data_IF_111083675789
#
_entry.id   IF_111083675789
#
_cell.length_a   1.000
_cell.length_b   1.000
_cell.length_c   1.000
_cell.angle_alpha   90.00
_cell.angle_beta   90.00
_cell.angle_gamma   90.00
#
_symmetry.space_group_name_H-M   'P 1'
#
loop_
_entity.id
_entity.type
_entity.pdbx_description
1 polymer ?
#
# COMPACT_ATOMS: atom_id res chain seq x y z
N UNK A 1 6.47 -10.34 -4.00
CA UNK A 1 5.43 -9.46 -3.49
C UNK A 1 4.17 -10.26 -3.38
N UNK A 2 3.64 -11.43 -4.64
CA UNK A 2 2.85 -12.07 -4.09
C UNK A 2 2.64 -12.95 -2.92
N UNK A 3 3.92 -13.40 -2.72
CA UNK A 3 3.38 -14.52 -1.41
C UNK A 3 3.21 -13.12 0.16
N UNK A 4 3.52 -11.92 -0.27
CA UNK A 4 3.42 -10.96 0.55
C UNK A 4 1.83 -10.06 0.73
N UNK A 5 1.39 -9.76 -0.66
CA UNK A 5 0.18 -9.94 -0.22
C UNK A 5 -0.79 -11.17 -0.33
N UNK A 6 -0.57 -11.98 -0.60
CA UNK A 6 -1.01 -13.46 0.19
C UNK A 6 -1.09 -13.42 1.69
N UNK A 7 -0.49 -13.20 2.10
CA UNK A 7 -0.08 -13.19 3.27
C UNK A 7 -0.81 -12.22 4.35
N UNK A 8 -1.19 -10.81 3.52
CA UNK A 8 -1.52 -9.69 4.50
C UNK A 8 -3.52 -10.02 3.95
N UNK A 9 -3.98 -10.44 3.06
CA UNK A 9 -5.00 -11.45 2.82
C UNK A 9 -5.51 -11.83 4.35
N UNK A 10 -4.55 -12.92 4.81
CA UNK A 10 -5.10 -13.65 6.17
C UNK A 10 -4.90 -12.84 7.14
N UNK A 11 -3.95 -12.04 7.34
CA UNK A 11 -3.87 -11.51 8.52
C UNK A 11 -5.30 -10.54 8.39
N UNK A 12 -5.93 -9.92 7.55
CA UNK A 12 -7.01 -8.78 7.01
C UNK A 12 -7.88 -9.71 7.65
N UNK A 13 -8.00 -11.07 7.24
CA UNK A 13 -9.19 -11.97 7.65
C UNK A 13 -9.40 -12.16 8.99
N UNK A 14 -8.25 -12.34 9.56
CA UNK A 14 -7.81 -12.63 11.15
C UNK A 14 -7.86 -11.37 12.14
N UNK A 15 -8.14 -10.51 11.29
CA UNK A 15 -8.00 -9.11 11.93
C UNK A 15 -7.10 -8.69 13.03
N UNK A 16 -5.86 -9.32 12.17
CA UNK A 16 -5.11 -8.88 12.81
C UNK A 16 -4.00 -7.95 11.81
N UNK A 17 -4.25 -6.55 12.20
CA UNK A 17 -4.35 -5.43 11.28
C UNK A 17 -2.60 -4.83 11.86
N UNK A 18 -2.14 -5.21 12.60
CA UNK A 18 -0.73 -4.90 12.86
C UNK A 18 0.28 -5.46 11.86
N UNK A 19 0.08 -6.61 12.36
CA UNK A 19 0.95 -8.20 11.45
C UNK A 19 0.35 -7.35 9.88
N UNK A 20 -0.63 -7.05 9.40
CA UNK A 20 -1.23 -6.35 7.73
C UNK A 20 -0.31 -5.38 7.52
N UNK A 21 -0.34 -4.34 8.70
CA UNK A 21 0.19 -2.87 8.66
C UNK A 21 1.68 -2.72 7.97
N UNK A 22 2.37 -4.24 8.68
CA UNK A 22 4.11 -4.75 8.69
C UNK A 22 3.97 -5.14 7.21
N UNK A 23 2.72 -5.89 6.47
CA UNK A 23 3.29 -6.45 5.37
C UNK A 23 2.39 -5.44 4.48
N UNK A 24 2.17 -4.56 4.47
CA UNK A 24 1.92 -3.47 3.59
C UNK A 24 2.93 -2.53 3.74
N UNK A 25 3.82 -1.92 4.49
CA UNK A 25 4.72 -1.33 4.60
C UNK A 25 6.08 -1.94 3.52
N UNK A 26 5.87 -3.44 3.36
CA UNK A 26 7.06 -4.49 3.35
C UNK A 26 6.55 -4.09 1.73
N UNK A 27 5.41 -4.16 1.50
CA UNK A 27 5.13 -4.13 -0.18
C UNK A 27 5.50 -3.21 -0.69
N UNK A 28 5.35 -1.98 -0.27
CA UNK A 28 5.48 -0.81 -0.91
C UNK A 28 7.47 -0.61 -0.67
N UNK A 29 8.56 -0.99 0.17
CA UNK A 29 9.11 -1.27 0.19
C UNK A 29 10.24 -2.21 -0.50
N UNK A 30 9.65 -2.65 -0.93
CA UNK A 30 9.99 -3.86 -2.22
C UNK A 30 9.88 -3.46 -3.64
N UNK A 31 8.63 -2.77 -3.78
CA UNK A 31 8.29 -1.94 -5.01
C UNK A 31 9.59 -0.75 -5.33
N UNK A 32 10.18 -0.05 -4.35
CA UNK A 32 10.91 0.88 -4.38
C UNK A 32 12.15 0.22 -4.47
N UNK A 33 12.27 -0.55 -4.03
CA UNK A 33 14.06 -1.14 -3.98
C UNK A 33 13.85 -2.02 -5.77
N UNK A 34 12.85 -3.05 -6.34
CA UNK A 34 12.67 -3.40 -7.70
C UNK A 34 13.02 -2.32 -8.38
N UNK A 35 12.12 -1.16 -8.06
CA UNK A 35 12.60 0.28 -8.79
C UNK A 35 13.53 1.07 -9.01
N UNK A 36 14.76 0.43 -7.96
CA UNK A 36 16.15 1.12 -8.20
C UNK A 36 15.95 2.46 -7.12
N UNK A 37 14.68 2.79 -6.66
CA UNK A 37 14.45 4.47 -5.86
C UNK A 37 15.09 4.29 -4.84
N UNK A 38 16.90 4.42 -4.63
CA UNK A 38 17.38 4.05 -3.50
C UNK A 38 17.68 5.14 -2.40
N UNK A 39 17.10 6.23 -3.28
CA UNK A 39 17.11 7.59 -2.27
C UNK A 39 15.94 7.85 -1.82
N UNK A 40 14.38 7.40 -2.13
CA UNK A 40 13.23 7.41 -1.36
C UNK A 40 13.28 6.09 -0.30
N UNK A 41 13.62 4.96 -0.47
CA UNK A 41 14.13 4.26 0.09
C UNK A 41 14.44 4.13 1.46
N UNK A 42 15.70 5.35 1.39
CA UNK A 42 16.56 5.60 2.39
C UNK A 42 15.80 6.68 3.19
N UNK A 43 14.75 7.37 2.50
CA UNK A 43 13.94 8.73 3.54
C UNK A 43 13.18 7.62 3.94
N UNK A 44 12.69 6.80 3.58
CA UNK A 44 11.43 6.12 4.39
C UNK A 44 11.68 5.26 5.00
N UNK A 45 12.79 4.50 4.86
CA UNK A 45 13.41 3.63 6.15
C UNK A 45 14.23 4.63 7.31
N UNK A 46 14.29 5.80 6.81
CA UNK A 46 15.09 6.54 8.06
C UNK A 46 13.92 6.77 9.26
N UNK A 47 12.60 6.80 9.10
CA UNK A 47 11.37 6.87 9.76
C UNK A 47 11.04 5.88 10.06
N UNK A 48 11.60 5.06 9.85
CA UNK A 48 10.58 3.13 9.49
C UNK A 48 9.67 3.26 10.81
N UNK A 49 9.25 3.62 12.35
CA UNK A 49 8.70 3.81 13.07
C UNK A 49 7.22 4.65 12.86
N UNK A 50 7.67 5.84 12.35
CA UNK A 50 6.58 7.09 11.80
C UNK A 50 5.48 6.50 10.72
N UNK A 51 6.55 6.01 10.00
CA UNK A 51 5.79 5.21 8.49
C UNK A 51 5.18 4.04 9.09
N UNK A 52 5.64 3.11 9.73
CA UNK A 52 4.99 2.08 10.14
C UNK A 52 3.32 2.59 10.65
N UNK A 53 3.39 3.14 11.64
CA UNK A 53 2.21 3.69 12.31
C UNK A 53 1.46 4.19 11.31
N UNK A 54 2.05 5.19 10.21
CA UNK A 54 1.50 5.84 9.43
C UNK A 54 0.33 4.63 8.36
N UNK A 55 0.86 3.52 8.12
CA UNK A 55 0.21 1.96 8.00
C UNK A 55 -0.79 1.70 8.42
N UNK A 56 -1.29 1.78 9.60
CA UNK A 56 -2.13 1.38 10.31
C UNK A 56 -3.40 2.36 9.71
N UNK A 57 -3.22 3.52 9.59
CA UNK A 57 -4.51 3.96 9.38
C UNK A 57 -5.25 3.80 8.19
N UNK A 58 -5.26 3.47 7.18
CA UNK A 58 -6.25 2.39 5.99
C UNK A 58 -7.02 1.18 6.57
N UNK A 59 -6.88 0.97 7.85
CA UNK A 59 -7.61 -0.16 8.73
C UNK A 59 -8.39 0.11 9.85
N UNK A 60 -8.19 1.44 9.92
CA UNK A 60 -8.97 2.14 10.99
C UNK A 60 -10.40 1.75 10.77
N UNK A 61 -11.00 1.25 9.35
CA UNK A 61 -12.47 1.17 9.63
C UNK A 61 -12.65 -0.43 8.64
N UNK A 62 -12.54 -1.71 9.81
CA UNK A 62 -12.22 -2.85 9.46
C UNK A 62 -13.47 -3.45 8.70
N UNK A 63 -14.71 -2.94 8.15
CA UNK A 63 -15.17 -3.21 7.33
C UNK A 63 -14.76 -2.91 5.96
N UNK A 64 -14.13 -2.15 5.68
CA UNK A 64 -12.84 -1.66 4.15
C UNK A 64 -11.56 -2.39 4.15
N UNK A 65 -11.44 -2.60 5.19
CA UNK A 65 -9.50 -3.35 5.10
C UNK A 65 -9.24 -4.35 4.05
N UNK A 66 -10.09 -5.00 3.88
CA UNK A 66 -9.96 -6.02 2.36
C UNK A 66 -9.68 -5.33 1.64
N UNK A 67 -10.20 -3.67 1.42
CA UNK A 67 -10.29 -3.13 -0.04
C UNK A 67 -8.61 -3.03 -0.36
N UNK A 68 -7.41 -2.92 0.58
CA UNK A 68 -6.10 -3.02 0.28
C UNK A 68 -5.43 -3.95 -0.16
N UNK A 69 -6.45 -4.92 0.24
CA UNK A 69 -5.46 -6.41 -0.51
C UNK A 69 -6.33 -6.25 -2.10
N UNK A 70 -7.23 -5.87 -2.11
CA UNK A 70 -8.12 -5.63 -4.05
C UNK A 70 -7.15 -4.35 -4.69
N UNK A 71 -6.72 -3.70 -3.75
CA UNK A 71 -6.10 -3.00 -4.52
C UNK A 71 -4.00 -2.68 -4.67
N UNK A 72 -3.50 -3.96 -3.59
CA UNK A 72 -2.66 -4.50 -4.38
C UNK A 72 -2.35 -5.18 -4.92
N UNK A 73 -3.54 -5.94 -5.33
CA UNK A 73 -3.71 -7.15 -6.16
C UNK A 73 -3.66 -6.32 -7.65
N UNK A 74 -4.35 -5.25 -7.90
CA UNK A 74 -4.35 -4.60 -9.34
C UNK A 74 -3.16 -4.07 -8.87
N UNK A 75 -2.23 -3.59 -8.44
CA UNK A 75 -1.06 -2.90 -8.65
C UNK A 75 0.09 -4.37 -9.02
N UNK A 76 -0.07 -5.24 -8.36
CA UNK A 76 0.57 -6.49 -9.12
C UNK A 76 0.30 -6.93 -10.17
N UNK A 77 -0.71 -6.89 -10.35
CA UNK A 77 -1.59 -7.57 -11.79
C UNK A 77 0.12 -6.28 -13.18
N UNK A 78 -0.73 -4.81 -12.89
CA UNK A 78 -0.03 -4.00 -13.60
C UNK A 78 1.65 -4.32 -14.14
N UNK A 79 2.21 -4.28 -12.95
CA UNK A 79 3.58 -5.10 -12.61
C UNK A 79 3.66 -6.14 -13.42
N UNK A 80 3.36 -6.90 -13.28
CA UNK A 80 3.22 -8.41 -14.08
C UNK A 80 3.04 -8.32 -15.51
N UNK A 81 2.66 -7.33 -15.72
CA UNK A 81 2.84 -7.14 -17.19
C UNK A 81 3.55 -6.16 -18.13
N UNK A 82 4.46 -5.99 -17.27
CA UNK A 82 5.48 -4.92 -17.23
C UNK A 82 4.94 -3.38 -18.37
N UNK A 83 3.61 -2.66 -17.73
CA UNK A 83 2.75 -1.64 -17.97
C UNK A 83 3.09 -0.32 -16.97
N UNK A 84 3.96 0.54 -16.84
CA UNK A 84 4.75 0.93 -16.11
C UNK A 84 3.16 2.22 -15.79
N UNK A 85 3.04 2.60 -17.00
CA UNK A 85 1.76 3.67 -16.55
C UNK A 85 0.73 3.58 -15.86
N UNK A 86 0.13 2.43 -16.13
CA UNK A 86 -1.04 0.91 -15.54
C UNK A 86 -0.70 1.01 -13.72
N UNK A 87 0.88 0.76 -13.69
CA UNK A 87 1.26 0.50 -12.37
C UNK A 87 0.97 1.38 -11.83
N UNK A 88 1.29 2.89 -11.98
CA UNK A 88 1.63 4.29 -11.48
C UNK A 88 -0.24 4.51 -11.48
N UNK A 89 -0.91 4.41 -12.37
CA UNK A 89 -2.64 4.72 -12.22
C UNK A 89 -2.86 3.78 -10.66
N UNK A 90 -2.78 2.84 -11.10
CA UNK A 90 -2.96 1.55 -9.79
C UNK A 90 -1.85 2.33 -8.28
N UNK A 91 -1.13 3.02 -8.32
CA UNK A 91 -0.56 3.06 -7.33
C UNK A 91 -1.56 4.21 -6.73
N UNK A 92 -1.61 5.36 -7.72
CA UNK A 92 -2.12 6.02 -7.32
C UNK A 92 -3.53 6.41 -6.83
N UNK A 93 -4.49 5.25 -7.20
CA UNK A 93 -5.87 4.56 -6.83
C UNK A 93 -5.17 4.22 -5.26
N UNK A 94 -4.73 3.50 -5.21
CA UNK A 94 -4.45 3.11 -3.77
C UNK A 94 -4.24 3.65 -2.99
N UNK A 95 -3.52 5.05 -2.86
CA UNK A 95 -2.82 5.88 -2.35
C UNK A 95 -4.34 6.96 -1.91
N UNK A 96 -4.90 7.01 -2.78
CA UNK A 96 -6.37 8.32 -2.87
C UNK A 96 -7.46 7.04 -2.19
N UNK A 97 -7.27 5.34 -2.29
CA UNK A 97 -8.36 5.03 -1.19
C UNK A 97 -8.01 4.85 0.12
N UNK A 98 -7.24 4.75 0.29
CA UNK A 98 -5.79 4.67 1.77
C UNK A 98 -6.43 5.35 2.17
N UNK A 99 -6.22 7.05 1.94
CA UNK A 99 -6.73 8.65 2.67
C UNK A 99 -8.03 8.56 2.77
N UNK A 100 -9.20 8.05 1.66
CA UNK A 100 -10.39 8.23 2.04
C UNK A 100 -10.58 6.84 3.69
N UNK A 101 -10.33 6.20 3.52
CA UNK A 101 -10.45 5.27 4.86
C UNK A 101 -10.01 6.12 5.91
N UNK A 102 -9.27 6.68 6.04
CA UNK A 102 -9.17 7.90 7.25
C UNK A 102 -9.37 8.91 7.33
N UNK A 103 -10.33 9.24 6.97
CA UNK A 103 -11.41 10.44 6.71
C UNK A 103 -10.59 11.26 5.57
N UNK A 104 -9.53 11.60 5.41
CA UNK A 104 -8.83 12.56 4.83
C UNK A 104 -9.04 12.21 3.70
N UNK A 105 -9.65 13.22 3.03
CA UNK A 105 -9.88 13.77 1.09
C UNK A 105 -8.69 14.18 0.94
N UNK A 106 -7.59 13.52 -0.19
CA UNK A 106 -7.08 14.26 -0.98
C UNK A 106 -7.97 14.77 -2.26
N UNK A 107 -8.42 15.88 -2.25
CA UNK A 107 -9.04 16.70 -3.05
C UNK A 107 -8.59 17.03 -4.37
N UNK A 108 -8.58 16.34 -5.50
CA UNK A 108 -7.50 16.64 -6.88
C UNK A 108 -7.90 18.42 -7.23
N UNK A 109 -6.88 18.97 -6.98
CA UNK A 109 -6.69 19.99 -8.06
C UNK A 109 -6.93 19.70 -9.37
N UNK A 110 -8.48 19.77 -9.98
CA UNK A 110 -8.69 19.54 -11.55
C UNK A 110 -9.09 20.93 -11.66
N UNK A 111 -7.68 21.36 -12.98
CA UNK A 111 -7.97 22.52 -13.47
C UNK A 111 -7.10 23.44 -13.02
#
# INVERSE_FOLDING_TARGET
LNDNVEAMRLELRAQAFESAAQLDFDFHRMILRAAGNQTILDVLTSRSDIYLESQKLPFIRPERAMETWQEHRRILRALSRHVPAAAQKAMQAHIRAAASRTGISFAGTAS
#
